data_IF_642447332972
#
_entry.id   IF_642447332972
#
_cell.length_a   1.000
_cell.length_b   1.000
_cell.length_c   1.000
_cell.angle_alpha   90.00
_cell.angle_beta   90.00
_cell.angle_gamma   90.00
#
_symmetry.space_group_name_H-M   'P 1'
#
loop_
_entity.id
_entity.type
_entity.pdbx_description
1 polymer ?
#
# COMPACT_ATOMS: atom_id res chain seq x y z
N UNK A 1 4.17 -3.23 -3.89
CA UNK A 1 2.90 -3.59 -2.78
C UNK A 1 1.84 -3.45 -3.75
N UNK A 2 0.58 -3.19 -3.20
CA UNK A 2 -0.62 -2.70 -4.15
C UNK A 2 -0.40 -1.12 -4.40
N UNK A 3 0.01 -0.67 -3.62
CA UNK A 3 0.01 1.36 -3.95
C UNK A 3 1.25 1.04 -5.20
N UNK A 4 2.05 0.79 -4.89
CA UNK A 4 3.01 0.45 -6.30
C UNK A 4 2.52 0.07 -7.39
N UNK A 5 1.97 -0.95 -7.72
CA UNK A 5 0.96 -0.91 -9.22
C UNK A 5 0.32 -0.12 -9.10
N UNK A 6 -0.44 0.68 -8.58
CA UNK A 6 -1.47 1.81 -8.69
C UNK A 6 -0.66 2.82 -9.44
N UNK A 7 0.71 3.14 -8.97
CA UNK A 7 1.56 4.29 -9.31
C UNK A 7 1.71 3.56 -10.47
N UNK A 8 2.40 2.39 -10.98
CA UNK A 8 3.10 2.42 -12.00
C UNK A 8 2.13 2.56 -12.75
N UNK A 9 0.73 1.87 -12.89
CA UNK A 9 -0.48 2.51 -13.66
C UNK A 9 -1.04 4.07 -14.17
N UNK A 10 -0.30 5.09 -13.52
CA UNK A 10 -1.11 6.01 -12.93
C UNK A 10 0.47 6.89 -13.64
N UNK A 11 1.57 6.70 -13.54
CA UNK A 11 2.74 7.49 -13.49
C UNK A 11 3.21 6.68 -14.67
N UNK A 12 4.34 7.38 -15.57
CA UNK A 12 5.13 6.85 -16.91
C UNK A 12 6.14 6.49 -16.35
N UNK A 13 6.40 6.38 -14.89
CA UNK A 13 7.65 6.03 -14.15
C UNK A 13 7.19 3.98 -13.68
N UNK A 14 8.74 3.72 -14.31
CA UNK A 14 9.08 2.01 -13.38
C UNK A 14 9.35 2.59 -12.06
N UNK A 15 8.39 1.83 -11.19
CA UNK A 15 9.04 1.46 -10.40
C UNK A 15 9.63 0.31 -9.75
N UNK A 16 10.10 -0.34 -11.03
CA UNK A 16 11.45 -1.28 -11.28
C UNK A 16 12.68 -0.38 -11.50
N UNK A 17 13.64 -0.04 -11.09
CA UNK A 17 14.71 0.03 -11.26
C UNK A 17 15.83 -1.40 -11.63
N UNK A 18 16.14 -0.93 -12.93
CA UNK A 18 17.03 -2.43 -13.45
C UNK A 18 18.62 -2.32 -13.05
N UNK A 19 19.00 -1.26 -12.38
CA UNK A 19 19.96 -1.26 -11.71
C UNK A 19 19.93 -1.60 -10.51
N UNK A 20 19.20 -1.33 -9.77
CA UNK A 20 18.81 -1.63 -8.14
C UNK A 20 17.80 -3.01 -8.62
N UNK A 21 18.86 -3.95 -7.61
CA UNK A 21 18.31 -5.14 -7.43
C UNK A 21 17.10 -5.09 -6.46
N UNK A 22 16.55 -3.65 -5.80
CA UNK A 22 15.48 -3.13 -4.95
C UNK A 22 13.97 -2.86 -5.84
N UNK A 23 13.35 -3.66 -5.00
CA UNK A 23 11.80 -3.66 -5.60
C UNK A 23 11.09 -1.88 -4.53
N UNK A 24 11.21 -1.02 -5.32
CA UNK A 24 10.90 0.34 -4.44
C UNK A 24 9.78 0.08 -4.11
N UNK A 25 9.67 0.56 -2.89
CA UNK A 25 8.17 1.28 -2.14
C UNK A 25 8.05 2.14 -2.17
N UNK A 26 6.78 2.76 -3.15
CA UNK A 26 7.06 4.50 -3.34
C UNK A 26 6.79 5.22 -2.27
N UNK A 27 5.78 4.09 -1.09
CA UNK A 27 4.48 5.14 0.08
C UNK A 27 6.26 5.06 1.15
N UNK A 28 6.58 4.47 1.11
CA UNK A 28 7.73 3.95 2.31
C UNK A 28 8.77 4.69 1.93
N UNK A 29 8.79 6.36 2.74
CA UNK A 29 9.94 7.18 2.33
C UNK A 29 11.03 7.66 2.95
N UNK A 30 10.47 7.11 4.43
CA UNK A 30 11.17 7.38 5.43
C UNK A 30 12.49 5.76 5.49
N UNK A 31 13.73 6.67 6.02
CA UNK A 31 14.85 5.91 6.25
C UNK A 31 14.53 4.10 7.07
N UNK A 32 13.82 4.67 8.13
CA UNK A 32 13.51 3.83 9.33
C UNK A 32 12.43 2.34 8.60
N UNK A 33 11.48 3.08 7.80
CA UNK A 33 11.02 2.30 6.72
C UNK A 33 11.89 1.05 5.82
N UNK A 34 12.44 1.98 5.03
CA UNK A 34 13.18 1.16 4.22
C UNK A 34 14.16 0.16 4.77
N UNK A 35 14.61 0.64 5.68
CA UNK A 35 15.87 -0.67 6.35
C UNK A 35 14.86 -1.25 7.58
N UNK A 36 13.93 -1.51 7.79
CA UNK A 36 13.53 -2.64 8.20
C UNK A 36 12.08 -2.96 7.35
N UNK A 37 12.18 -2.67 5.98
CA UNK A 37 11.18 -3.22 4.83
C UNK A 37 9.69 -2.85 5.78
N UNK A 38 9.13 -2.40 6.56
CA UNK A 38 8.28 -2.50 7.29
C UNK A 38 7.44 -1.11 7.03
N UNK A 39 6.18 -0.59 6.18
CA UNK A 39 5.40 0.30 6.48
C UNK A 39 5.02 0.85 8.58
N UNK A 40 5.67 2.03 8.44
CA UNK A 40 5.06 2.48 10.35
C UNK A 40 4.37 4.03 10.24
N UNK A 41 4.14 4.48 9.16
CA UNK A 41 3.46 5.85 8.94
C UNK A 41 2.96 5.64 8.15
N UNK A 42 1.19 5.79 8.27
CA UNK A 42 0.14 6.27 7.30
C UNK A 42 0.71 7.03 6.22
N UNK A 43 0.41 6.90 5.05
CA UNK A 43 0.55 7.72 4.22
C UNK A 43 -0.94 7.82 3.07
N UNK A 44 -0.88 9.32 2.78
CA UNK A 44 -1.83 9.58 2.24
C UNK A 44 -1.40 9.35 0.80
N UNK A 45 -2.26 9.26 -0.18
CA UNK A 45 -1.70 9.59 -1.81
C UNK A 45 -3.40 9.58 -2.32
N UNK A 46 -3.62 10.74 -3.27
CA UNK A 46 -4.18 11.03 -4.10
C UNK A 46 -4.29 10.81 -5.85
N UNK A 47 -4.80 9.67 -6.42
CA UNK A 47 -4.90 9.12 -7.24
C UNK A 47 -6.01 9.45 -8.26
N UNK A 48 -5.63 9.26 -9.59
CA UNK A 48 -6.66 9.77 -10.32
C UNK A 48 -6.60 8.49 -11.14
N UNK A 49 -7.77 7.59 -11.19
CA UNK A 49 -8.20 6.24 -11.79
C UNK A 49 -9.50 6.55 -12.64
N UNK A 50 -9.12 5.61 -14.01
CA UNK A 50 -10.19 5.54 -14.70
C UNK A 50 -11.16 3.82 -14.37
N UNK A 51 -12.72 4.08 -14.62
CA UNK A 51 -13.22 2.99 -14.83
C UNK A 51 -13.18 2.39 -15.96
N UNK A 52 -13.95 0.83 -16.07
CA UNK A 52 -14.07 0.31 -17.03
C UNK A 52 -14.76 0.88 -18.58
N UNK A 53 -15.57 2.37 -18.47
CA UNK A 53 -16.09 3.25 -18.59
C UNK A 53 -15.78 4.48 -19.30
N UNK A 54 -13.98 4.47 -19.12
CA UNK A 54 -13.52 5.39 -19.26
C UNK A 54 -13.79 6.64 -18.38
N UNK A 55 -14.35 6.50 -17.42
CA UNK A 55 -14.57 7.79 -16.33
C UNK A 55 -13.70 7.75 -15.52
N UNK A 56 -13.02 8.88 -15.29
CA UNK A 56 -11.81 9.18 -14.26
C UNK A 56 -12.45 9.46 -12.48
N UNK A 57 -12.10 9.23 -12.04
CA UNK A 57 -12.28 9.02 -10.67
C UNK A 57 -11.17 9.99 -9.83
N UNK A 58 -11.10 10.51 -9.04
CA UNK A 58 -10.25 10.75 -7.81
C UNK A 58 -10.37 9.93 -6.57
N UNK A 59 -9.17 9.11 -6.36
CA UNK A 59 -9.47 8.47 -5.30
C UNK A 59 -8.08 8.81 -4.09
N UNK A 60 -8.56 9.00 -2.86
CA UNK A 60 -8.24 9.38 -2.05
C UNK A 60 -7.57 8.02 -0.91
N UNK A 61 -5.99 7.73 -1.04
CA UNK A 61 -5.66 6.13 0.14
C UNK A 61 -4.42 6.58 0.60
N UNK A 62 -5.60 6.34 1.88
CA UNK A 62 -4.90 5.93 2.96
C UNK A 62 -3.98 4.75 3.18
N UNK A 63 -2.46 4.98 2.90
CA UNK A 63 -1.37 3.05 2.96
C UNK A 63 -0.80 2.74 4.15
N UNK A 64 -1.51 2.36 4.81
CA UNK A 64 -1.98 2.08 6.51
C UNK A 64 -0.60 1.06 7.01
N UNK A 65 0.22 1.06 8.31
CA UNK A 65 1.14 -0.48 8.20
C UNK A 65 0.38 -1.00 8.93
N UNK A 66 0.94 -2.33 8.26
CA UNK A 66 0.23 -3.82 8.73
C UNK A 66 0.57 -4.71 9.61
N UNK A 67 1.50 -3.95 10.36
CA UNK A 67 2.27 -4.52 11.79
C UNK A 67 1.24 -3.99 12.81
N UNK A 68 1.03 -5.45 13.94
CA UNK A 68 0.44 -4.79 15.17
C UNK A 68 0.66 -4.03 15.68
N UNK A 69 1.78 -3.36 15.83
CA UNK A 69 2.42 -2.31 16.96
C UNK A 69 2.07 -0.85 16.28
N UNK A 70 1.39 -1.28 15.38
CA UNK A 70 1.03 0.33 14.34
C UNK A 70 -0.26 0.40 14.26
N UNK A 71 -1.29 -0.12 15.07
CA UNK A 71 -2.93 0.03 14.70
C UNK A 71 -3.12 0.96 14.97
N UNK A 72 -2.76 2.00 16.03
CA UNK A 72 -3.10 3.40 16.19
C UNK A 72 -3.17 4.50 14.89
N UNK A 73 -2.06 4.07 13.83
CA UNK A 73 -2.11 4.88 12.80
C UNK A 73 -3.02 4.00 12.08
N UNK A 74 -3.08 3.13 11.59
CA UNK A 74 -4.57 1.94 10.99
C UNK A 74 -6.17 2.58 11.91
N UNK A 75 -6.06 2.93 12.53
CA UNK A 75 -7.30 3.27 13.41
C UNK A 75 -7.28 4.69 13.18
N UNK A 76 -6.49 5.97 13.04
CA UNK A 76 -6.29 7.05 12.44
C UNK A 76 -6.79 7.35 11.44
N UNK A 77 -6.39 6.48 10.06
CA UNK A 77 -6.52 6.97 9.02
C UNK A 77 -8.69 5.69 8.56
N UNK A 78 -8.40 4.82 9.47
CA UNK A 78 -9.99 4.56 9.44
C UNK A 78 -11.09 5.38 9.69
N UNK A 79 -10.85 5.99 10.50
CA UNK A 79 -11.68 7.25 10.80
C UNK A 79 -11.95 8.29 9.99
N UNK A 80 -10.75 8.43 8.96
CA UNK A 80 -10.96 9.46 7.98
C UNK A 80 -11.91 8.59 6.79
N UNK A 81 -11.65 7.65 5.99
CA UNK A 81 -11.83 6.86 5.01
C UNK A 81 -13.15 6.77 5.12
N UNK A 82 -14.21 7.12 4.20
CA UNK A 82 -15.44 6.38 3.78
C UNK A 82 -15.36 4.93 3.83
N UNK A 83 -14.58 4.44 3.16
CA UNK A 83 -14.10 2.90 3.10
C UNK A 83 -12.49 2.41 3.36
N UNK A 84 -12.51 0.63 3.41
CA UNK A 84 -11.88 -0.17 3.70
C UNK A 84 -11.45 -0.94 2.46
N UNK A 85 -10.37 -0.79 1.85
CA UNK A 85 -9.92 -2.49 0.93
C UNK A 85 -8.96 -3.11 1.60
N UNK A 86 -9.29 -4.23 1.73
CA UNK A 86 -8.71 -5.18 2.91
C UNK A 86 -7.38 -6.25 1.54
N UNK A 87 -6.39 -6.10 1.90
CA UNK A 87 -5.81 -7.15 1.26
C UNK A 87 -5.30 -8.06 1.73
N UNK A 88 -5.69 -9.51 1.79
CA UNK A 88 -4.95 -10.47 2.30
C UNK A 88 -3.95 -11.43 1.15
N UNK A 89 -2.88 -11.68 2.23
CA UNK A 89 -2.21 -12.98 1.19
C UNK A 89 -3.00 -14.22 1.38
N UNK A 90 -3.68 -14.70 -0.13
CA UNK A 90 -4.30 -15.84 0.21
C UNK A 90 -3.51 -17.18 0.47
N UNK A 91 -1.91 -17.21 0.02
CA UNK A 91 -1.11 -18.13 0.32
C UNK A 91 -0.82 -18.26 1.85
N UNK A 92 -0.96 -17.17 2.53
CA UNK A 92 -0.71 -17.01 3.85
C UNK A 92 -1.93 -17.88 4.68
N UNK A 93 -2.51 -18.80 4.14
CA UNK A 93 -3.45 -19.48 4.80
C UNK A 93 -3.01 -20.15 6.43
N UNK A 94 -3.24 -19.79 8.02
CA UNK A 94 -2.80 -20.56 8.95
C UNK A 94 -2.34 -21.84 8.75
N UNK A 95 -1.40 -22.30 9.22
CA UNK A 95 -1.07 -24.00 8.84
C UNK A 95 -1.91 -24.35 10.69
N UNK A 96 -2.71 -23.71 11.60
CA UNK A 96 -2.69 -24.11 12.45
C UNK A 96 -4.27 -25.31 12.25
N UNK A 97 -4.48 -25.90 11.87
CA UNK A 97 -5.10 -27.21 12.31
C UNK A 97 -4.33 -28.16 10.99
N UNK A 98 -3.52 -28.45 12.54
CA UNK A 98 -2.56 -29.98 12.03
C UNK A 98 -3.17 -30.21 13.58
N UNK A 99 -3.45 -31.26 14.38
CA UNK A 99 -3.65 -31.82 15.56
C UNK A 99 -1.82 -32.43 15.56
#
# INVERSE_FOLDING_TARGET
>A
MFMDMLVEQTHHMSTFDSNRDKHMRYTDTRIDEQEKRISIKTVPMSLVLKDSKCKSYSFNIMDTPGHVNFFDEMTAALRLADGVVLIMDAAKQETNLKN
#
